data_IF_504786084301
#
_entry.id   IF_504786084301
#
_cell.length_a   1.000
_cell.length_b   1.000
_cell.length_c   1.000
_cell.angle_alpha   90.00
_cell.angle_beta   90.00
_cell.angle_gamma   90.00
#
_symmetry.space_group_name_H-M   'P 1'
#
loop_
_entity.id
_entity.type
_entity.pdbx_description
1 polymer ?
#
# COMPACT_ATOMS: atom_id res chain seq x y z
N UNK A 1 -0.83 20.62 6.66
CA UNK A 1 -1.36 19.49 5.72
C UNK A 1 -0.63 18.85 4.35
N UNK A 2 -0.21 18.06 4.52
CA UNK A 2 0.90 17.39 3.27
C UNK A 2 0.05 17.14 2.15
N UNK A 3 0.49 17.85 0.84
CA UNK A 3 -0.18 17.45 -0.15
C UNK A 3 0.37 16.50 -1.13
N UNK A 4 1.45 16.07 -0.62
CA UNK A 4 2.29 15.87 -1.59
C UNK A 4 2.11 13.62 -1.58
N UNK A 5 1.03 13.59 -0.36
CA UNK A 5 0.74 12.10 -0.37
C UNK A 5 -0.43 11.69 -1.71
N UNK A 6 0.08 10.50 -2.46
CA UNK A 6 -1.06 9.57 -3.17
C UNK A 6 -1.99 9.69 -2.37
N UNK A 7 -3.08 10.21 -3.41
CA UNK A 7 -4.64 9.58 -2.88
C UNK A 7 -5.17 8.73 -2.03
N UNK A 8 -5.71 9.28 -0.91
CA UNK A 8 -6.38 8.22 0.21
C UNK A 8 -5.40 7.66 0.85
N UNK A 9 -4.22 8.36 1.02
CA UNK A 9 -2.86 7.26 1.64
C UNK A 9 -2.68 8.86 3.27
N UNK A 10 -2.36 8.05 3.97
CA UNK A 10 -2.40 8.99 5.21
C UNK A 10 -1.28 8.31 5.52
N UNK A 11 -0.44 9.54 6.59
CA UNK A 11 1.05 9.12 6.84
C UNK A 11 0.55 8.74 8.32
N UNK A 12 1.10 8.05 8.83
CA UNK A 12 1.32 7.63 10.38
C UNK A 12 2.65 7.27 11.10
N UNK A 13 3.21 7.52 11.77
CA UNK A 13 4.26 7.40 12.47
C UNK A 13 5.39 7.60 11.20
N UNK A 14 5.62 8.15 10.12
CA UNK A 14 6.17 7.89 8.88
C UNK A 14 6.32 6.85 8.03
N UNK A 15 4.96 6.73 8.65
CA UNK A 15 4.41 4.98 7.48
C UNK A 15 3.46 5.72 6.26
N UNK A 16 2.89 5.48 5.52
CA UNK A 16 1.69 5.06 4.17
C UNK A 16 1.13 4.71 4.97
N UNK A 17 -0.29 4.78 5.30
CA UNK A 17 -1.09 3.54 5.56
C UNK A 17 -2.41 3.75 4.58
N UNK A 18 -3.46 2.77 4.29
CA UNK A 18 -4.46 2.70 3.57
C UNK A 18 -5.26 1.84 3.81
N UNK A 19 -6.60 1.70 3.79
CA UNK A 19 -7.49 0.18 3.93
C UNK A 19 -8.34 0.56 3.08
N UNK A 20 -8.66 -0.38 2.29
CA UNK A 20 -9.36 -1.24 1.50
C UNK A 20 -10.85 -2.00 1.23
N UNK A 21 -11.77 -2.02 1.03
CA UNK A 21 -12.84 -2.75 1.39
C UNK A 21 -13.36 -3.30 0.02
N UNK A 22 -13.92 -4.04 -0.29
CA UNK A 22 -14.07 -5.02 -1.62
C UNK A 22 -15.58 -5.48 -1.58
N UNK A 23 -15.79 -6.23 -2.07
CA UNK A 23 -17.27 -6.74 -2.31
C UNK A 23 -17.05 -7.97 -1.58
N UNK A 24 -16.11 -8.92 -1.56
CA UNK A 24 -16.19 -10.27 -0.99
C UNK A 24 -14.45 -10.28 -0.91
N UNK A 25 -13.69 -11.06 -0.56
CA UNK A 25 -13.09 -11.68 -0.12
C UNK A 25 -12.14 -12.01 -1.47
N UNK A 26 -12.78 -12.74 -2.53
CA UNK A 26 -12.43 -13.01 -3.98
C UNK A 26 -12.02 -11.57 -4.68
N UNK A 27 -12.27 -10.87 -4.80
CA UNK A 27 -11.82 -8.98 -4.98
C UNK A 27 -10.89 -8.95 -4.17
N UNK A 28 -11.12 -9.10 -2.82
CA UNK A 28 -9.81 -8.62 -1.59
C UNK A 28 -8.18 -9.39 -2.13
N UNK A 29 -8.41 -10.62 -1.91
CA UNK A 29 -7.30 -11.25 -2.54
C UNK A 29 -7.04 -11.61 -4.00
N UNK A 30 -7.90 -11.02 -4.95
CA UNK A 30 -7.16 -10.18 -6.54
C UNK A 30 -6.75 -9.49 -6.42
N UNK A 31 -7.06 -8.07 -5.69
CA UNK A 31 -6.36 -7.29 -5.58
C UNK A 31 -5.12 -7.33 -4.97
N UNK A 32 -4.92 -8.04 -3.62
CA UNK A 32 -4.12 -8.26 -3.37
C UNK A 32 -2.52 -9.10 -4.11
N UNK A 33 -3.27 -10.17 -5.00
CA UNK A 33 -2.31 -10.60 -5.83
C UNK A 33 -1.65 -9.60 -6.65
N UNK A 34 -2.58 -8.59 -7.45
CA UNK A 34 -1.97 -7.47 -8.45
C UNK A 34 -0.81 -6.52 -7.41
N UNK A 35 -1.26 -6.26 -6.21
CA UNK A 35 -0.13 -5.26 -5.38
C UNK A 35 0.97 -6.27 -5.18
N UNK A 36 0.83 -7.72 -5.02
CA UNK A 36 2.07 -8.27 -4.63
C UNK A 36 3.16 -8.84 -5.75
N UNK A 37 2.25 -8.61 -7.10
CA UNK A 37 2.91 -8.36 -8.01
C UNK A 37 3.86 -7.46 -8.24
N UNK A 38 3.43 -6.19 -8.54
CA UNK A 38 3.56 -4.58 -8.75
C UNK A 38 5.31 -4.14 -7.40
N UNK A 39 4.77 -5.30 -6.02
CA UNK A 39 5.57 -4.71 -5.19
C UNK A 39 6.66 -5.67 -5.37
N UNK A 40 6.62 -7.06 -5.92
CA UNK A 40 7.90 -7.66 -6.30
C UNK A 40 8.88 -7.08 -7.39
N UNK A 41 7.66 -6.58 -8.52
CA UNK A 41 8.72 -5.98 -9.76
C UNK A 41 9.70 -4.49 -9.33
N UNK A 42 8.69 -3.95 -8.18
CA UNK A 42 9.77 -3.05 -7.90
C UNK A 42 10.90 -3.25 -6.41
N UNK A 43 10.55 -4.40 -6.25
CA UNK A 43 11.83 -4.96 -5.12
C UNK A 43 11.47 -4.44 -4.24
N UNK A 44 9.91 -3.76 -3.42
CA UNK A 44 9.87 -2.91 -2.78
C UNK A 44 8.72 -3.36 -1.83
N UNK A 45 8.39 -3.98 -0.91
CA UNK A 45 7.50 -4.95 -0.12
C UNK A 45 6.47 -4.39 1.02
N UNK A 46 5.42 -4.50 0.76
CA UNK A 46 4.47 -3.39 1.64
C UNK A 46 4.25 -4.63 3.27
N UNK A 47 3.67 -3.84 4.13
CA UNK A 47 3.80 -4.55 5.44
C UNK A 47 1.63 -3.96 5.29
N UNK A 48 1.35 -5.53 5.51
CA UNK A 48 -0.11 -5.85 5.22
C UNK A 48 -0.69 -6.45 5.82
N UNK A 49 -2.49 -6.43 5.74
CA UNK A 49 -3.40 -7.29 6.28
C UNK A 49 -4.43 -8.03 5.65
N UNK A 50 -5.33 -8.59 5.69
CA UNK A 50 -6.20 -9.35 4.75
C UNK A 50 -7.02 -9.86 6.36
N UNK A 51 -8.49 -9.36 6.37
CA UNK A 51 -9.60 -9.76 7.11
C UNK A 51 -10.48 -9.61 6.22
N UNK A 52 -11.12 -10.63 5.32
CA UNK A 52 -12.52 -11.31 4.39
C UNK A 52 -12.35 -10.26 3.29
N UNK A 53 -13.03 -9.34 3.34
CA UNK A 53 -13.11 -8.46 2.28
C UNK A 53 -12.46 -6.84 2.75
N UNK A 54 -11.41 -6.67 3.71
CA UNK A 54 -10.36 -5.84 3.81
C UNK A 54 -9.38 -5.82 3.77
N UNK A 55 -8.53 -5.14 2.99
CA UNK A 55 -7.23 -5.01 3.26
C UNK A 55 -6.58 -3.92 3.67
N UNK A 56 -5.56 -3.87 4.27
CA UNK A 56 -4.99 -3.03 5.06
C UNK A 56 -3.19 -2.72 5.27
N UNK A 57 -2.69 -1.83 4.09
CA UNK A 57 -1.87 -1.64 3.61
C UNK A 57 -0.84 -0.48 4.31
N UNK A 58 -0.09 -0.64 4.73
CA UNK A 58 1.35 0.10 5.58
C UNK A 58 2.24 -0.24 4.37
N UNK A 59 2.99 1.22 4.48
CA UNK A 59 4.43 1.46 2.94
C UNK A 59 5.29 2.38 3.95
N UNK A 60 6.83 2.21 4.14
CA UNK A 60 7.58 2.48 4.52
C UNK A 60 9.32 1.77 3.82
N UNK A 61 10.18 2.45 4.00
CA UNK A 61 11.18 1.89 3.37
C UNK A 61 12.38 1.78 4.42
N UNK A 62 12.35 0.37 5.35
CA UNK A 62 13.16 -0.24 5.87
C UNK A 62 14.74 0.00 6.24
N UNK A 63 15.38 0.28 4.51
CA UNK A 63 16.70 1.23 4.59
C UNK A 63 16.74 2.39 5.28
N UNK A 64 16.08 2.97 4.94
CA UNK A 64 16.20 4.51 5.14
C UNK A 64 15.80 4.89 6.75
N UNK A 65 15.68 4.19 7.08
CA UNK A 65 15.50 4.28 8.77
C UNK A 65 13.98 4.07 8.97
N UNK A 66 13.00 3.44 8.31
CA UNK A 66 11.77 3.06 8.66
C UNK A 66 10.91 4.22 8.65
N UNK A 67 11.15 4.67 7.09
CA UNK A 67 10.51 6.38 6.95
C UNK A 67 10.01 6.32 5.10
N UNK A 68 9.22 6.88 4.91
CA UNK A 68 8.64 7.34 3.86
C UNK A 68 9.71 7.84 2.44
N UNK A 69 9.91 7.23 1.66
CA UNK A 69 10.61 7.38 0.75
C UNK A 69 10.00 7.98 -1.05
N UNK A 70 10.30 7.81 -2.05
CA UNK A 70 10.19 8.14 -3.19
C UNK A 70 9.58 6.24 -3.58
N UNK A 71 10.41 5.88 -3.33
CA UNK A 71 10.12 4.46 -3.74
C UNK A 71 8.56 3.74 -2.93
N UNK A 72 7.94 4.40 -1.85
CA UNK A 72 6.69 4.19 -1.02
C UNK A 72 5.53 5.49 -2.15
N UNK A 73 6.06 6.53 -2.87
CA UNK A 73 5.12 7.46 -3.02
C UNK A 73 4.89 6.21 -4.54
N UNK A 74 6.17 6.03 -5.16
CA UNK A 74 5.67 5.29 -6.23
C UNK A 74 4.44 4.02 -6.39
N UNK A 75 4.76 3.16 -5.19
CA UNK A 75 4.53 1.94 -4.88
C UNK A 75 2.81 2.27 -4.57
N UNK A 76 2.66 3.28 -3.44
CA UNK A 76 1.01 3.68 -3.09
C UNK A 76 -0.06 3.91 -4.19
N UNK A 77 1.13 5.24 -5.46
CA UNK A 77 0.53 5.53 -6.54
C UNK A 77 -0.26 4.51 -7.45
N UNK A 78 1.07 3.15 -7.64
CA UNK A 78 0.30 2.21 -8.05
C UNK A 78 -0.76 1.37 -7.83
N UNK A 79 -0.42 1.20 -6.71
CA UNK A 79 -2.07 0.31 -6.01
C UNK A 79 -2.97 1.09 -5.95
N UNK A 80 -3.08 2.51 -5.83
CA UNK A 80 -4.56 2.83 -6.57
C UNK A 80 -4.94 2.79 -7.49
N UNK A 81 -3.90 2.13 -8.65
CA UNK A 81 -4.43 2.37 -9.95
C UNK A 81 -4.72 0.33 -9.89
N UNK A 82 -4.78 -0.32 -9.05
CA UNK A 82 -4.89 -1.73 -9.23
C UNK A 82 -6.62 -2.39 -8.46
N UNK A 83 -6.98 -0.81 -7.90
CA UNK A 83 -7.94 -1.46 -7.08
C UNK A 83 -9.63 -1.72 -7.83
#
# INVERSE_FOLDING_TARGET
>A
MDNNNPANWLTQDNTFYQKFQFKDFSEAFAFMTRVALAAEKMDHHPKWTNTWNTVEIWLNTHDAGDTVTDKDHQLAKKINDLK
#
